data_IF_255553871898
#
_entry.id   IF_255553871898
#
_cell.length_a   1.000
_cell.length_b   1.000
_cell.length_c   1.000
_cell.angle_alpha   90.00
_cell.angle_beta   90.00
_cell.angle_gamma   90.00
#
_symmetry.space_group_name_H-M   'P 1'
#
loop_
_entity.id
_entity.type
_entity.pdbx_description
1 polymer ?
#
# COMPACT_ATOMS: atom_id res chain seq x y z
N UNK A 1 6.45 5.05 -8.94
CA UNK A 1 7.42 5.72 -8.86
C UNK A 1 7.90 5.42 -7.33
N UNK A 2 9.11 5.12 -7.34
CA UNK A 2 9.80 4.78 -6.42
C UNK A 2 11.36 5.07 -6.26
N UNK A 3 11.63 5.65 -4.73
CA UNK A 3 12.97 6.22 -4.19
C UNK A 3 13.43 4.95 -3.20
N UNK A 4 14.51 5.16 -3.13
CA UNK A 4 15.16 4.43 -1.85
C UNK A 4 16.88 4.57 -2.10
N UNK A 5 16.80 4.74 -0.37
CA UNK A 5 18.23 5.51 -0.25
C UNK A 5 18.57 3.85 0.75
N UNK A 6 19.84 3.42 0.40
CA UNK A 6 20.80 2.34 1.43
C UNK A 6 21.70 2.82 1.78
N UNK A 7 22.03 2.37 2.71
CA UNK A 7 23.52 3.11 3.62
C UNK A 7 23.85 2.57 5.02
N UNK A 8 24.68 1.75 5.13
CA UNK A 8 25.28 1.34 6.72
C UNK A 8 24.10 0.36 6.91
N UNK A 9 23.28 -0.52 6.00
CA UNK A 9 22.25 -1.18 6.84
C UNK A 9 20.71 -0.68 7.02
N UNK A 10 20.94 1.02 6.63
CA UNK A 10 19.42 1.66 6.61
C UNK A 10 18.68 1.42 5.30
N UNK A 11 17.29 1.36 5.21
CA UNK A 11 16.57 0.93 3.84
C UNK A 11 14.89 2.73 4.40
N UNK A 12 15.78 3.44 3.45
CA UNK A 12 14.65 4.27 3.52
C UNK A 12 14.06 4.31 1.86
N UNK A 13 13.12 4.05 2.08
CA UNK A 13 12.06 3.74 0.70
C UNK A 13 10.80 4.41 0.26
N UNK A 14 10.51 5.14 -0.95
CA UNK A 14 9.01 5.05 -0.94
C UNK A 14 8.67 5.05 -2.26
N UNK A 15 7.54 4.54 -2.19
CA UNK A 15 6.40 4.21 -3.63
C UNK A 15 5.56 4.82 -3.49
N UNK A 16 5.42 6.15 -4.88
CA UNK A 16 4.15 6.74 -5.33
C UNK A 16 3.76 5.93 -6.53
N UNK A 17 2.55 5.40 -6.40
CA UNK A 17 1.52 4.98 -7.60
C UNK A 17 0.39 5.30 -7.96
N UNK A 18 -0.09 6.17 -8.70
CA UNK A 18 -0.84 6.38 -9.40
C UNK A 18 -1.37 5.73 -10.82
N UNK A 19 -2.76 5.67 -10.57
CA UNK A 19 -3.87 4.44 -11.20
C UNK A 19 -4.59 5.06 -12.07
N UNK A 20 -4.83 5.47 -12.97
CA UNK A 20 -5.81 6.23 -14.50
C UNK A 20 -6.56 5.08 -14.62
N UNK A 21 -8.01 5.24 -14.72
CA UNK A 21 -8.93 4.46 -14.45
C UNK A 21 -9.86 4.55 -16.24
N UNK A 22 -9.98 4.30 -17.16
CA UNK A 22 -10.85 4.30 -18.23
C UNK A 22 -12.01 3.81 -18.25
N UNK A 23 -12.86 4.69 -18.93
CA UNK A 23 -14.41 3.74 -18.88
C UNK A 23 -14.84 2.77 -19.54
N UNK A 24 -15.49 2.11 -18.69
CA UNK A 24 -15.86 0.87 -18.99
C UNK A 24 -16.71 0.73 -20.11
N UNK A 25 -16.56 0.57 -21.42
CA UNK A 25 -17.61 1.11 -22.77
C UNK A 25 -19.01 -0.09 -22.00
N UNK A 26 -18.67 -1.11 -21.88
CA UNK A 26 -20.07 -2.22 -21.62
C UNK A 26 -21.25 -1.41 -20.56
N UNK A 27 -20.54 -0.94 -19.26
CA UNK A 27 -21.21 -0.21 -18.12
C UNK A 27 -20.97 0.90 -18.11
N UNK A 28 -20.25 2.00 -18.63
CA UNK A 28 -21.19 3.20 -19.21
C UNK A 28 -20.07 3.89 -17.53
N UNK A 29 -19.59 3.01 -16.96
CA UNK A 29 -18.94 3.41 -15.68
C UNK A 29 -17.13 4.08 -16.10
N UNK A 30 -17.48 5.24 -14.83
CA UNK A 30 -15.65 5.24 -14.82
C UNK A 30 -15.31 5.15 -13.29
N UNK A 31 -14.28 4.32 -13.05
CA UNK A 31 -13.87 4.50 -11.88
C UNK A 31 -13.21 5.84 -11.33
N UNK A 32 -13.05 6.43 -10.30
CA UNK A 32 -12.22 7.50 -9.72
C UNK A 32 -10.68 6.89 -9.99
N UNK A 33 -9.77 7.96 -10.31
CA UNK A 33 -8.30 7.77 -10.18
C UNK A 33 -7.85 7.65 -8.62
N UNK A 34 -6.94 7.13 -8.79
CA UNK A 34 -6.42 6.37 -7.09
C UNK A 34 -4.86 7.03 -6.73
N UNK A 35 -4.45 7.45 -6.32
CA UNK A 35 -2.97 7.22 -5.32
C UNK A 35 -2.76 6.56 -4.60
N UNK A 36 -1.53 5.88 -4.53
CA UNK A 36 -1.52 5.26 -3.70
C UNK A 36 0.38 5.37 -3.01
N UNK A 37 0.14 5.16 -1.88
CA UNK A 37 1.73 5.84 -1.66
C UNK A 37 2.30 5.05 -0.40
N UNK A 38 3.67 4.06 -0.60
CA UNK A 38 4.13 3.11 0.40
C UNK A 38 5.65 4.10 0.88
N UNK A 39 5.59 3.87 2.24
CA UNK A 39 6.86 4.35 2.45
C UNK A 39 7.39 3.12 3.47
N UNK A 40 8.92 3.18 3.83
CA UNK A 40 9.35 1.89 4.46
C UNK A 40 11.07 2.34 4.85
N UNK A 41 10.61 2.27 6.41
CA UNK A 41 12.00 2.89 7.36
C UNK A 41 12.79 1.79 8.04
N UNK A 42 13.90 1.28 7.90
CA UNK A 42 13.87 0.10 7.90
C UNK A 42 15.73 0.17 8.41
N UNK A 43 16.05 -1.03 9.44
CA UNK A 43 17.41 -0.92 9.64
C UNK A 43 17.94 -2.92 9.46
N UNK A 44 18.87 -2.61 9.25
CA UNK A 44 19.44 -4.33 8.59
C UNK A 44 20.75 -4.37 9.82
N UNK A 45 20.89 -5.30 10.46
CA UNK A 45 22.01 -5.26 11.98
C UNK A 45 22.51 -7.14 11.60
N UNK A 46 23.62 -7.23 11.33
CA UNK A 46 23.72 -8.63 11.13
C UNK A 46 22.45 -9.24 10.57
N UNK A 47 22.08 -10.51 10.93
CA UNK A 47 20.83 -11.20 10.12
C UNK A 47 19.38 -10.73 10.50
N UNK A 48 19.66 -9.31 11.14
CA UNK A 48 18.23 -9.03 11.89
C UNK A 48 17.95 -8.03 10.47
N UNK A 49 16.51 -7.38 10.41
CA UNK A 49 16.04 -6.18 9.83
C UNK A 49 15.22 -5.71 10.27
N UNK A 50 14.81 -4.29 11.14
CA UNK A 50 13.66 -3.65 11.86
C UNK A 50 13.18 -2.71 11.23
N UNK A 51 12.35 -2.36 11.43
CA UNK A 51 11.64 -1.13 10.76
C UNK A 51 10.24 -0.79 11.06
N UNK A 52 9.81 -0.18 10.30
CA UNK A 52 8.40 0.72 10.27
C UNK A 52 8.23 1.12 8.36
N UNK A 53 6.92 0.14 8.14
CA UNK A 53 6.09 0.79 6.78
C UNK A 53 4.89 1.06 6.68
N UNK A 54 4.46 2.00 6.23
CA UNK A 54 2.77 2.78 6.15
C UNK A 54 2.64 2.57 4.65
N UNK A 55 1.43 2.81 4.41
CA UNK A 55 0.51 2.72 3.31
C UNK A 55 -0.16 4.01 3.47
N UNK A 56 -0.62 4.87 2.19
CA UNK A 56 -1.96 5.77 2.48
C UNK A 56 -2.41 5.31 0.49
N UNK A 57 -3.98 5.30 0.41
CA UNK A 57 -4.81 4.96 -0.70
C UNK A 57 -5.78 5.50 -0.39
N UNK A 58 -5.46 6.74 -1.88
CA UNK A 58 -6.37 8.11 -2.03
C UNK A 58 -7.53 7.64 -3.23
N UNK A 59 -8.52 7.81 -3.04
CA UNK A 59 -9.36 7.84 -4.53
C UNK A 59 -9.05 9.56 -4.56
N UNK A 60 -8.78 10.26 -5.98
CA UNK A 60 -8.38 11.38 -5.34
C UNK A 60 -9.79 11.95 -6.81
N UNK A 61 -10.58 11.10 -7.61
CA UNK A 61 -11.55 11.32 -8.03
C UNK A 61 -13.10 10.79 -7.83
N UNK A 62 -14.50 11.29 -8.06
CA UNK A 62 -15.35 10.57 -7.71
C UNK A 62 -16.11 9.89 -9.27
N UNK A 63 -16.44 8.57 -8.37
CA UNK A 63 -17.03 7.37 -9.59
C UNK A 63 -18.19 8.00 -10.28
N UNK A 64 -18.38 7.73 -11.70
CA UNK A 64 -19.23 8.57 -12.44
C UNK A 64 -20.21 7.16 -13.00
N UNK A 65 -21.55 7.16 -13.49
CA UNK A 65 -22.08 6.63 -14.39
C UNK A 65 -23.14 5.88 -13.73
N UNK A 66 -23.91 4.85 -14.10
CA UNK A 66 -25.40 4.60 -13.24
C UNK A 66 -25.09 3.54 -12.41
N UNK A 67 -24.11 3.36 -11.85
CA UNK A 67 -23.37 2.59 -11.10
C UNK A 67 -22.87 3.31 -10.17
N UNK A 68 -22.63 4.73 -9.87
CA UNK A 68 -22.28 6.08 -8.88
C UNK A 68 -23.48 6.34 -8.51
N UNK A 69 -24.49 5.88 -9.21
CA UNK A 69 -25.88 6.99 -8.62
C UNK A 69 -26.18 6.60 -7.43
N UNK A 70 -25.94 5.97 -6.57
CA UNK A 70 -26.03 5.91 -4.94
C UNK A 70 -25.11 7.22 -4.09
N UNK A 71 -23.73 6.88 -4.86
CA UNK A 71 -22.55 8.33 -4.48
C UNK A 71 -22.71 9.42 -5.05
N UNK A 72 -23.33 9.75 -5.73
CA UNK A 72 -24.08 11.38 -6.20
C UNK A 72 -24.84 11.59 -5.79
N UNK A 73 -25.69 10.84 -4.82
CA UNK A 73 -26.60 11.70 -3.97
C UNK A 73 -26.11 11.62 -2.27
N UNK A 74 -24.76 11.55 -2.62
CA UNK A 74 -24.34 11.78 -1.22
C UNK A 74 -22.62 12.96 -1.96
N UNK A 75 -22.52 13.26 -2.29
CA UNK A 75 -21.77 14.48 -2.75
C UNK A 75 -20.10 13.37 -3.23
N UNK A 76 -20.64 12.46 -3.72
CA UNK A 76 -19.09 11.17 -3.68
C UNK A 76 -18.71 10.57 -2.76
N UNK A 77 -17.99 8.87 -3.62
CA UNK A 77 -17.46 8.23 -2.87
C UNK A 77 -16.23 8.28 -2.70
N UNK A 78 -15.16 8.47 -2.08
CA UNK A 78 -13.73 8.90 -1.89
C UNK A 78 -13.23 7.86 -1.01
N UNK A 79 -12.97 6.37 -1.70
CA UNK A 79 -11.66 5.59 -0.90
C UNK A 79 -10.69 6.58 -0.29
N UNK A 80 -10.60 6.36 1.19
CA UNK A 80 -9.05 6.60 1.87
C UNK A 80 -9.02 5.33 2.90
N UNK A 81 -7.45 4.59 2.42
CA UNK A 81 -7.12 3.48 3.44
C UNK A 81 -5.90 4.15 3.80
N UNK A 82 -5.89 4.35 4.90
CA UNK A 82 -4.55 4.22 5.68
C UNK A 82 -3.37 3.44 6.75
N UNK A 83 -2.65 2.72 6.73
CA UNK A 83 -2.23 1.77 7.46
C UNK A 83 -0.21 2.23 8.02
N UNK A 84 -0.23 2.25 9.02
CA UNK A 84 1.49 1.75 9.57
C UNK A 84 1.44 0.61 10.58
N UNK A 85 2.70 0.46 10.61
CA UNK A 85 3.13 -0.43 11.35
C UNK A 85 4.64 -1.24 11.15
N UNK A 86 4.96 -2.17 11.92
CA UNK A 86 6.35 -2.59 12.72
C UNK A 86 7.07 -3.52 11.43
N UNK A 87 7.82 -3.72 11.11
CA UNK A 87 8.79 -4.89 10.06
C UNK A 87 9.19 -5.42 10.59
N UNK A 88 9.89 -7.14 10.58
CA UNK A 88 10.43 -7.90 11.26
C UNK A 88 11.34 -8.39 9.97
N UNK A 89 12.96 -8.69 9.73
CA UNK A 89 13.47 -9.64 8.74
C UNK A 89 14.05 -10.43 9.81
N UNK A 90 14.35 -11.53 9.43
CA UNK A 90 15.44 -12.21 9.21
C UNK A 90 16.08 -13.34 8.32
N UNK A 91 17.31 -13.44 8.23
CA UNK A 91 18.47 -13.62 7.16
C UNK A 91 18.51 -15.44 7.59
N UNK A 92 17.55 -16.22 7.21
CA UNK A 92 18.35 -17.92 7.54
C UNK A 92 19.42 -18.70 6.31
N UNK A 93 20.51 -17.94 6.10
CA UNK A 93 21.71 -18.63 5.39
C UNK A 93 20.58 -17.84 3.83
N UNK A 94 20.88 -18.44 3.06
CA UNK A 94 19.96 -17.95 1.62
C UNK A 94 18.73 -17.48 1.77
N UNK A 95 17.66 -18.28 2.87
CA UNK A 95 16.72 -17.49 2.74
C UNK A 95 16.12 -16.39 3.86
N UNK A 96 15.37 -15.53 3.35
CA UNK A 96 14.93 -14.30 4.06
C UNK A 96 13.33 -14.14 4.61
N UNK A 97 13.49 -14.19 5.65
CA UNK A 97 11.95 -14.19 6.24
C UNK A 97 11.52 -12.90 6.46
N UNK A 98 10.49 -12.54 6.40
CA UNK A 98 9.64 -11.00 6.61
C UNK A 98 8.52 -11.27 7.08
N UNK A 99 7.99 -10.56 8.43
CA UNK A 99 6.57 -10.30 9.04
C UNK A 99 6.38 -8.66 8.82
N UNK A 100 5.36 -8.37 8.51
CA UNK A 100 5.06 -7.03 8.40
C UNK A 100 3.59 -7.16 9.27
N UNK A 101 3.44 -6.22 10.31
CA UNK A 101 2.16 -5.97 10.45
C UNK A 101 1.90 -4.34 10.59
N UNK A 102 0.46 -3.97 9.96
CA UNK A 102 -0.02 -2.57 9.53
C UNK A 102 -1.13 -2.69 10.32
N UNK A 103 -1.29 -1.77 11.19
CA UNK A 103 -2.90 -1.69 11.55
C UNK A 103 -3.51 -0.47 10.83
N UNK A 104 -4.15 -0.57 10.48
CA UNK A 104 -5.26 0.56 9.57
C UNK A 104 -6.08 1.42 10.85
N UNK A 105 -5.61 2.76 10.34
CA UNK A 105 -5.98 3.84 11.53
C UNK A 105 -7.15 4.45 11.06
N UNK A 106 -7.00 4.51 9.64
CA UNK A 106 -8.20 5.48 8.72
C UNK A 106 -8.86 4.82 7.58
N UNK A 107 -9.75 4.63 7.80
CA UNK A 107 -10.64 3.79 6.45
C UNK A 107 -11.89 4.72 6.54
N UNK A 108 -12.29 5.19 4.89
CA UNK A 108 -13.37 6.26 4.80
C UNK A 108 -13.73 5.07 3.27
N UNK A 109 -14.73 4.26 3.54
CA UNK A 109 -15.57 4.01 1.96
C UNK A 109 -14.64 2.74 1.70
N UNK A 110 -13.89 1.82 2.10
CA UNK A 110 -12.89 0.73 1.96
C UNK A 110 -12.70 -0.08 3.31
N UNK A 111 -12.27 -1.36 3.04
CA UNK A 111 -11.92 -2.17 3.83
C UNK A 111 -11.12 -2.16 4.98
N UNK A 112 -11.26 -1.44 6.01
CA UNK A 112 -10.66 -0.64 6.94
C UNK A 112 -10.15 -2.54 7.61
N UNK A 113 -9.03 -2.34 8.88
CA UNK A 113 -8.51 -3.48 9.80
C UNK A 113 -7.10 -3.65 9.25
N UNK A 114 -6.86 -4.16 10.16
CA UNK A 114 -5.42 -4.88 10.59
C UNK A 114 -4.84 -5.93 9.44
N UNK A 115 -3.73 -5.54 8.85
CA UNK A 115 -3.20 -6.89 7.75
C UNK A 115 -1.70 -7.42 8.14
N UNK A 116 -1.74 -8.53 8.55
CA UNK A 116 -0.31 -9.09 8.32
C UNK A 116 0.29 -9.97 7.47
N UNK A 117 0.97 -9.30 7.15
CA UNK A 117 1.77 -9.54 5.74
C UNK A 117 3.28 -11.05 6.37
N UNK A 118 3.35 -11.94 5.43
CA UNK A 118 4.40 -12.83 5.82
C UNK A 118 5.27 -12.97 4.45
N UNK A 119 6.26 -12.92 4.11
CA UNK A 119 7.04 -12.83 2.80
C UNK A 119 8.64 -13.85 3.26
N UNK A 120 8.26 -14.45 2.11
CA UNK A 120 9.74 -15.78 1.92
C UNK A 120 9.83 -15.13 0.89
N UNK A 121 11.48 -15.01 0.88
CA UNK A 121 12.13 -14.74 -0.29
C UNK A 121 13.51 -15.70 -0.61
N UNK A 122 13.93 -15.98 -1.71
CA UNK A 122 15.09 -17.48 -2.01
C UNK A 122 15.29 -17.26 -3.41
N UNK A 123 16.69 -17.40 -3.14
CA UNK A 123 17.28 -17.43 -4.84
C UNK A 123 17.28 -18.48 -5.42
N UNK A 124 16.57 -18.31 -6.92
CA UNK A 124 16.31 -19.57 -7.86
C UNK A 124 17.71 -19.46 -8.48
N UNK A 125 18.03 -20.75 -8.74
CA UNK A 125 19.30 -21.33 -8.73
C UNK A 125 19.59 -21.47 -10.30
#
# INVERSE_FOLDING_TARGET
MALSWLRNGWNLSMDATYAYNFRNPDTQYKSGQQLAIDYTVAKTIGKWTIGVGGYQENQLSDDSGSGAAACAQTGGCRASNYGIGPLLGYQLGKVKLMAIYNHGFRTTSDVGGDSFNLRLSFPFQ
#
